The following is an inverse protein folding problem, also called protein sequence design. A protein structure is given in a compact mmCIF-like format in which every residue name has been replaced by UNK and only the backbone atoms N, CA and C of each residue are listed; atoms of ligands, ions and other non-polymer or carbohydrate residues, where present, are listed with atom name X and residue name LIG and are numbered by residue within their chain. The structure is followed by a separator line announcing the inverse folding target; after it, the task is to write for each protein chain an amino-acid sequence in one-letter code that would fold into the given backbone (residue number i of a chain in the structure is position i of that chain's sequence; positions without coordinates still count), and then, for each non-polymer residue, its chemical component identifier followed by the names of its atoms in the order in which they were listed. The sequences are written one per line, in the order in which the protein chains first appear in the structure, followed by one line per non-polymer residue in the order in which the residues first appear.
data_IF_127067321621
#
_entry.id   IF_127067321621
#
_cell.length_a   1.000
_cell.length_b   1.000
_cell.length_c   1.000
_cell.angle_alpha   90.00
_cell.angle_beta   90.00
_cell.angle_gamma   90.00
#
_symmetry.space_group_name_H-M   'P 1'
#
loop_
_entity.id
_entity.type
_entity.pdbx_description
1 polymer ?
#
# COMPACT_ATOMS: atom_id res chain seq x y z
N UNK A 1 -14.33 5.79 -12.79
CA UNK A 1 -13.52 5.95 -11.57
C UNK A 1 -13.61 4.66 -10.32
N UNK A 2 -12.34 3.62 -10.06
CA UNK A 2 -12.96 3.03 -8.84
C UNK A 2 -11.87 3.65 -7.83
N UNK A 3 -12.82 3.88 -6.66
CA UNK A 3 -12.23 4.79 -5.54
C UNK A 3 -11.42 3.72 -4.51
N UNK A 4 -10.46 3.71 -4.68
CA UNK A 4 -9.65 3.37 -3.77
C UNK A 4 -9.43 3.66 -2.50
N UNK A 5 -10.14 2.89 -1.38
CA UNK A 5 -10.25 3.53 0.41
C UNK A 5 -9.26 2.94 1.29
N UNK A 6 -8.59 3.52 2.04
CA UNK A 6 -7.40 2.84 2.78
C UNK A 6 -8.42 3.39 4.27
N UNK A 7 -8.08 2.03 5.00
CA UNK A 7 -8.64 2.50 6.57
C UNK A 7 -7.85 1.65 7.59
N UNK A 8 -7.07 2.32 8.63
CA UNK A 8 -6.45 1.92 9.51
C UNK A 8 -7.77 1.15 10.55
N UNK A 9 -7.69 0.18 11.17
CA UNK A 9 -8.37 -0.25 11.73
C UNK A 9 -7.48 -0.94 12.83
N UNK A 10 -7.71 -0.86 14.28
CA UNK A 10 -6.72 -1.33 15.19
C UNK A 10 -5.71 -1.96 14.79
N UNK A 11 -5.94 -3.04 15.12
CA UNK A 11 -4.40 -3.72 14.26
C UNK A 11 -4.07 -3.99 13.12
N UNK A 12 -4.75 -3.63 11.97
CA UNK A 12 -4.80 -3.71 10.76
C UNK A 12 -4.68 -2.77 9.70
N UNK A 13 -4.66 -2.21 8.33
CA UNK A 13 -4.32 -1.61 7.61
C UNK A 13 -5.88 -2.18 6.53
N UNK A 14 -7.02 -1.86 6.35
CA UNK A 14 -7.44 -2.59 5.63
C UNK A 14 -7.48 -1.44 4.19
N UNK A 15 -6.94 -2.00 2.92
CA UNK A 15 -7.36 -1.45 1.28
C UNK A 15 -8.14 -2.20 1.01
N UNK A 16 -9.33 -1.24 0.10
CA UNK A 16 -10.13 -1.63 -0.62
C UNK A 16 -10.54 -1.41 -1.83
N UNK A 17 -10.21 -2.23 -2.93
CA UNK A 17 -9.97 -1.53 -4.32
C UNK A 17 -10.69 -2.57 -5.29
N UNK A 18 -11.44 -1.92 -6.33
CA UNK A 18 -12.51 -2.72 -6.82
C UNK A 18 -13.55 -3.70 -5.96
N UNK A 19 -13.43 -5.29 -6.28
CA UNK A 19 -13.68 -6.62 -6.09
C UNK A 19 -13.35 -6.85 -4.79
N UNK A 20 -12.09 -6.55 -4.06
CA UNK A 20 -11.07 -6.59 -3.52
C UNK A 20 -11.02 -6.03 -2.53
N UNK A 21 -11.19 -6.53 -1.13
CA UNK A 21 -10.73 -6.14 0.28
C UNK A 21 -9.20 -6.86 0.58
N UNK A 22 -8.37 -6.27 1.00
CA UNK A 22 -7.14 -6.80 1.43
C UNK A 22 -6.62 -5.91 3.04
N UNK A 23 -6.69 -7.27 3.49
CA UNK A 23 -6.37 -6.69 5.08
C UNK A 23 -5.29 -6.97 5.67
N UNK A 24 -4.10 -6.09 6.26
CA UNK A 24 -2.30 -6.59 6.26
C UNK A 24 -2.48 -5.98 7.68
N UNK A 25 -2.18 -6.94 8.71
CA UNK A 25 -2.02 -6.70 9.99
C UNK A 25 -0.36 -5.85 10.15
N UNK A 26 -0.94 -5.28 10.87
CA UNK A 26 0.40 -4.17 11.31
C UNK A 26 1.77 -4.76 11.66
N UNK A 27 1.45 -5.93 12.61
CA UNK A 27 2.47 -6.45 13.16
C UNK A 27 3.39 -7.25 12.18
N UNK A 28 2.95 -6.84 10.98
CA UNK A 28 3.30 -7.71 9.99
C UNK A 28 4.14 -7.30 8.98
N UNK A 29 3.67 -5.76 9.26
CA UNK A 29 4.99 -4.63 8.20
C UNK A 29 5.90 -4.21 8.98
N UNK A 30 6.88 -4.24 7.79
CA UNK A 30 8.40 -4.19 8.99
C UNK A 30 9.08 -2.92 8.44
N UNK A 31 7.95 -2.12 7.02
CA UNK A 31 8.38 -0.98 7.04
C UNK A 31 7.45 -0.31 5.57
N UNK A 32 7.42 1.33 6.03
CA UNK A 32 6.62 1.71 4.72
C UNK A 32 7.42 2.88 4.17
N UNK A 33 7.23 2.56 2.59
CA UNK A 33 8.11 3.96 1.65
C UNK A 33 7.41 4.17 0.55
N UNK A 34 7.69 5.92 0.41
CA UNK A 34 7.31 6.46 -0.80
C UNK A 34 8.44 5.94 -1.93
N UNK A 35 9.45 5.56 -1.44
CA UNK A 35 10.44 5.95 -2.73
C UNK A 35 10.26 4.54 -3.60
N UNK A 36 11.06 4.75 -4.66
CA UNK A 36 11.62 3.54 -5.69
C UNK A 36 12.21 2.71 -5.16
N UNK A 37 11.49 1.56 -4.63
CA UNK A 37 12.57 0.42 -4.75
C UNK A 37 12.39 -0.40 -5.84
N UNK A 38 13.73 -0.60 -6.46
CA UNK A 38 13.41 -1.03 -7.84
C UNK A 38 12.67 -1.94 -8.17
N UNK A 39 11.75 -2.14 -8.79
CA UNK A 39 11.12 -3.45 -9.52
C UNK A 39 11.41 -4.60 -9.36
N UNK A 40 12.50 -4.33 -9.74
CA UNK A 40 13.55 -5.88 -9.81
C UNK A 40 14.35 -6.54 -8.46
N UNK A 41 13.52 -5.94 -7.61
CA UNK A 41 13.98 -6.62 -6.13
C UNK A 41 13.24 -6.91 -5.29
N UNK A 42 11.92 -6.25 -5.33
CA UNK A 42 11.09 -7.34 -5.06
C UNK A 42 10.29 -8.46 -5.47
N UNK A 43 10.06 -9.59 -4.38
CA UNK A 43 9.71 -10.70 -4.71
C UNK A 43 8.68 -10.76 -4.22
N UNK A 44 7.15 -11.47 -4.59
CA UNK A 44 5.66 -11.94 -3.96
C UNK A 44 4.64 -10.57 -3.87
N UNK A 45 5.21 -9.45 -5.07
CA UNK A 45 4.62 -8.27 -5.40
C UNK A 45 2.87 -8.71 -5.54
N UNK A 46 2.11 -7.94 -5.08
CA UNK A 46 0.76 -7.25 -4.89
C UNK A 46 0.51 -5.56 -5.14
N UNK A 47 0.23 -5.43 -6.57
CA UNK A 47 -0.20 -4.34 -6.88
C UNK A 47 -1.37 -4.03 -6.92
N UNK A 48 -1.97 -2.31 -5.86
CA UNK A 48 -3.20 -2.44 -5.85
C UNK A 48 -3.31 -0.51 -6.53
N UNK A 49 -4.59 -0.36 -7.51
CA UNK A 49 -4.80 0.47 -7.70
C UNK A 49 -4.37 0.76 -9.33
N UNK A 50 -4.61 1.44 -9.83
CA UNK A 50 -4.17 1.49 -11.49
C UNK A 50 -3.13 2.36 -11.42
N UNK A 51 -1.51 1.49 -12.37
CA UNK A 51 -0.81 2.54 -12.52
C UNK A 51 -0.82 3.33 -13.49
N UNK A 52 -0.19 4.53 -12.88
CA UNK A 52 -0.08 5.90 -13.85
C UNK A 52 1.71 6.04 -14.23
N UNK A 53 1.38 7.49 -15.01
CA UNK A 53 3.11 7.97 -15.98
C UNK A 53 3.43 8.48 -14.15
N UNK A 54 2.50 8.52 -13.44
CA UNK A 54 3.43 9.19 -12.19
C UNK A 54 3.93 8.29 -11.29
N UNK A 55 5.16 8.92 -10.52
CA UNK A 55 6.15 8.36 -9.56
C UNK A 55 5.35 7.62 -7.91
N UNK A 56 4.07 8.34 -8.09
CA UNK A 56 3.24 8.47 -6.64
C UNK A 56 2.96 6.71 -6.36
N UNK A 57 3.94 6.06 -5.63
CA UNK A 57 3.61 4.92 -5.40
C UNK A 57 3.79 4.33 -3.83
N UNK A 58 3.27 3.63 -2.83
CA UNK A 58 3.80 3.64 -1.73
C UNK A 58 4.04 2.14 -2.26
N UNK A 59 5.18 2.21 -1.36
CA UNK A 59 5.62 0.18 -0.73
C UNK A 59 5.32 0.03 0.65
N UNK A 60 4.37 -0.98 0.99
CA UNK A 60 4.61 -1.44 2.29
C UNK A 60 5.41 -3.32 2.32
N UNK A 61 6.07 -3.03 3.09
CA UNK A 61 7.07 -4.19 2.89
C UNK A 61 6.45 -4.81 4.18
N UNK A 62 6.14 -6.32 4.02
CA UNK A 62 5.80 -7.27 5.14
C UNK A 62 6.65 -8.34 5.27
N UNK A 63 6.26 -9.26 6.34
CA UNK A 63 6.92 -10.82 6.03
C UNK A 63 6.74 -11.53 4.98
N UNK A 64 5.78 -11.36 4.39
CA UNK A 64 5.28 -12.63 3.60
C UNK A 64 5.21 -11.96 2.13
N UNK A 65 4.58 -10.76 1.70
CA UNK A 65 4.10 -10.21 0.78
C UNK A 65 4.58 -8.28 0.92
N UNK A 66 4.67 -7.98 -0.66
CA UNK A 66 4.81 -6.61 -0.94
C UNK A 66 4.00 -6.06 -1.37
N UNK A 67 3.52 -4.43 -0.87
CA UNK A 67 2.21 -4.06 -1.69
C UNK A 67 2.90 -2.92 -1.95
N UNK A 68 2.43 -2.71 -3.59
CA UNK A 68 2.94 -1.65 -3.80
C UNK A 68 1.40 -0.88 -4.23
N UNK A 69 1.16 0.18 -3.67
CA UNK A 69 -0.51 1.02 -3.43
C UNK A 69 -0.12 2.33 -4.84
N UNK A 70 -0.54 2.28 -5.31
CA UNK A 70 -0.41 3.54 -6.83
C UNK A 70 -1.92 4.40 -6.47
N UNK A 71 -1.33 5.83 -6.39
CA UNK A 71 -1.96 6.36 -5.71
C UNK A 71 -1.71 7.67 -5.83
N UNK A 72 -2.86 8.76 -6.26
CA UNK A 72 -2.46 10.18 -6.95
C UNK A 72 -1.61 11.04 -5.86
N UNK A 73 -2.00 10.94 -4.54
CA UNK A 73 -1.52 11.94 -3.19
C UNK A 73 -0.92 10.49 -2.52
N UNK A 74 0.15 9.93 -2.21
CA UNK A 74 1.07 9.56 -1.61
C UNK A 74 0.94 9.96 -0.19
N UNK A 75 1.08 11.28 0.41
CA UNK A 75 1.27 11.49 1.54
C UNK A 75 -0.59 11.54 2.36
N UNK A 76 -1.46 11.55 1.79
CA UNK A 76 -2.52 11.43 2.27
C UNK A 76 -2.91 9.60 3.05
N UNK A 77 -2.63 9.06 2.15
CA UNK A 77 -2.40 7.86 2.02
C UNK A 77 -1.10 6.95 3.41
N UNK A 78 -0.51 7.98 3.48
CA UNK A 78 0.45 7.95 4.52
C UNK A 78 -0.06 8.36 6.34
N UNK A 79 -0.74 9.25 6.05
CA UNK A 79 -1.40 9.68 7.32
C UNK A 79 -2.86 8.95 7.85
N UNK A 80 -3.26 8.59 6.47
CA UNK A 80 -4.19 7.00 6.52
C UNK A 80 -3.72 5.93 7.63
N UNK A 81 -2.46 5.59 7.23
CA UNK A 81 -1.52 4.33 7.57
C UNK A 81 -0.91 4.93 9.05
N UNK A 82 -0.80 6.15 9.40
CA UNK A 82 -0.13 6.71 10.58
C UNK A 82 0.61 5.20 11.61
N UNK A 83 1.29 5.00 11.60
CA UNK A 83 1.78 3.69 12.67
C UNK A 83 3.31 4.54 13.92
N UNK A 84 2.49 5.34 14.53
CA UNK A 84 2.81 5.61 15.76
C UNK A 84 3.25 4.83 16.34
#
# INVERSE_FOLDING_TARGET
MSRMSITKFQDSIMIAWQSAEITIPIKDILTISMNDVPYNKLDHVVYIGTPSSSKNRILIHTTNLNFIIFTANPSIVLEEINIE
#
